data_IF_679407486888
#
_entry.id   IF_679407486888
#
_cell.length_a   1.000
_cell.length_b   1.000
_cell.length_c   1.000
_cell.angle_alpha   90.00
_cell.angle_beta   90.00
_cell.angle_gamma   90.00
#
_symmetry.space_group_name_H-M   'P 1'
#
loop_
_entity.id
_entity.type
_entity.pdbx_description
1 polymer ?
#
# COMPACT_ATOMS: atom_id res chain seq x y z
N UNK A 1 -0.50 4.10 23.99
CA UNK A 1 -0.94 3.30 24.49
C UNK A 1 0.06 2.19 23.39
N UNK A 2 -0.24 1.03 23.95
CA UNK A 2 0.71 -0.43 23.48
C UNK A 2 0.53 -0.15 21.85
N UNK A 3 1.71 -0.55 21.29
CA UNK A 3 1.69 -1.00 19.87
C UNK A 3 3.19 -0.25 19.28
N UNK A 4 3.21 -0.42 18.33
CA UNK A 4 4.47 -0.29 17.18
C UNK A 4 4.36 1.29 16.84
N UNK A 5 5.05 2.43 17.07
CA UNK A 5 4.81 3.79 16.20
C UNK A 5 5.75 4.23 15.76
N UNK A 6 5.68 5.37 14.94
CA UNK A 6 6.76 5.97 14.16
C UNK A 6 7.22 7.50 15.57
N UNK A 7 8.33 7.69 15.38
CA UNK A 7 9.00 8.76 16.66
C UNK A 7 8.49 9.71 15.83
N UNK A 8 7.97 11.07 16.70
CA UNK A 8 8.38 12.58 16.42
C UNK A 8 6.48 12.73 15.85
N UNK A 9 6.48 14.12 16.21
CA UNK A 9 5.17 14.60 15.92
C UNK A 9 4.61 14.44 14.12
N UNK A 10 3.01 13.97 14.00
CA UNK A 10 2.45 13.73 12.39
C UNK A 10 2.35 15.26 12.14
N UNK A 11 2.00 16.00 13.20
CA UNK A 11 1.45 17.48 12.65
C UNK A 11 2.28 18.46 12.87
N UNK A 12 2.14 20.11 12.82
CA UNK A 12 2.74 21.04 13.28
C UNK A 12 2.04 21.46 14.42
N UNK A 13 0.88 21.03 14.92
CA UNK A 13 0.88 20.82 16.52
C UNK A 13 1.66 20.06 17.57
N UNK A 14 2.36 19.51 16.89
CA UNK A 14 3.20 18.61 17.62
C UNK A 14 2.89 17.35 18.61
N UNK A 15 1.67 16.93 17.72
CA UNK A 15 0.82 15.42 18.10
C UNK A 15 1.79 14.72 17.80
N UNK A 16 1.98 13.38 19.27
CA UNK A 16 2.95 12.63 18.63
C UNK A 16 1.96 11.05 17.75
N UNK A 17 2.44 10.31 17.16
CA UNK A 17 1.75 9.44 16.16
C UNK A 17 1.32 8.24 17.55
N UNK A 18 1.76 7.98 18.17
CA UNK A 18 1.42 7.29 19.76
C UNK A 18 -0.72 7.71 20.11
N UNK A 19 -0.35 9.40 20.09
CA UNK A 19 -1.53 10.00 20.82
C UNK A 19 -2.55 9.95 20.01
N UNK A 20 -3.07 9.54 18.96
CA UNK A 20 -3.79 8.77 18.22
C UNK A 20 -4.60 7.66 18.39
N UNK A 21 -5.38 7.07 18.17
CA UNK A 21 -6.31 5.63 18.64
C UNK A 21 -5.67 4.72 17.43
N UNK A 22 -6.56 3.39 17.07
CA UNK A 22 -5.77 2.44 16.79
C UNK A 22 -7.10 1.84 16.11
N UNK A 23 -7.10 1.09 14.72
CA UNK A 23 -8.26 1.23 14.08
C UNK A 23 -9.09 2.14 13.46
N UNK A 24 -10.54 1.90 12.84
CA UNK A 24 -11.10 2.42 12.49
C UNK A 24 -11.51 4.44 13.53
N UNK A 25 -11.01 3.94 14.68
CA UNK A 25 -10.98 5.47 15.81
C UNK A 25 -10.02 6.44 15.02
N UNK A 26 -8.94 6.04 14.27
CA UNK A 26 -7.78 6.73 13.76
C UNK A 26 -8.09 7.69 12.97
N UNK A 27 -9.85 7.20 12.18
CA UNK A 27 -9.91 7.79 10.77
C UNK A 27 -11.20 8.55 11.51
N UNK A 28 -12.27 8.09 12.18
CA UNK A 28 -13.88 8.85 12.19
C UNK A 28 -14.05 8.82 14.00
N UNK A 29 -12.83 8.55 14.80
CA UNK A 29 -12.95 8.65 16.36
C UNK A 29 -13.02 10.59 16.97
N UNK A 30 -13.36 10.66 18.21
CA UNK A 30 -12.99 11.77 18.69
C UNK A 30 -12.10 12.56 18.68
N UNK A 31 -10.50 11.31 18.99
CA UNK A 31 -9.17 12.24 18.83
C UNK A 31 -8.83 11.20 17.85
N UNK A 32 -9.44 11.52 16.32
CA UNK A 32 -8.84 11.12 14.82
C UNK A 32 -7.91 11.83 13.97
N UNK A 33 -7.22 11.22 13.63
CA UNK A 33 -6.04 12.35 12.82
C UNK A 33 -6.86 13.40 11.76
N UNK A 34 -6.19 15.03 11.64
CA UNK A 34 -6.98 15.68 11.47
C UNK A 34 -7.05 15.74 9.93
N UNK A 35 -8.15 15.98 9.80
CA UNK A 35 -8.91 15.44 8.14
C UNK A 35 -7.92 16.29 6.85
N UNK A 36 -7.27 17.68 7.03
CA UNK A 36 -6.32 17.38 6.17
C UNK A 36 -5.51 16.87 5.91
N UNK A 37 -4.67 16.05 6.91
CA UNK A 37 -3.98 14.65 6.92
C UNK A 37 -4.19 13.39 6.57
N UNK A 38 -5.59 13.21 6.47
CA UNK A 38 -6.33 12.21 5.56
C UNK A 38 -6.28 12.24 4.05
N UNK A 39 -6.91 13.76 3.97
CA UNK A 39 -7.40 14.09 2.37
C UNK A 39 -5.84 13.78 1.61
N UNK A 40 -4.61 14.26 2.12
CA UNK A 40 -3.69 14.14 1.44
C UNK A 40 -3.31 12.75 1.22
N UNK A 41 -3.37 11.74 2.37
CA UNK A 41 -3.01 9.88 2.02
C UNK A 41 -4.38 9.88 0.76
N UNK A 42 -5.99 10.16 1.32
CA UNK A 42 -6.46 9.81 -0.11
C UNK A 42 -6.11 10.42 -1.68
N UNK A 43 -5.65 11.70 -1.86
CA UNK A 43 -5.15 12.44 -2.94
C UNK A 43 -4.40 11.74 -3.65
N UNK A 44 -2.91 11.47 -2.39
CA UNK A 44 -2.10 10.37 -3.23
C UNK A 44 -2.18 9.06 -3.68
N UNK A 45 -2.98 8.32 -2.76
CA UNK A 45 -3.09 6.89 -3.34
C UNK A 45 -4.09 7.05 -4.37
N UNK A 46 -4.63 8.35 -4.43
CA UNK A 46 -5.75 8.49 -6.02
C UNK A 46 -4.69 8.81 -7.41
N UNK A 47 -3.72 9.64 -6.74
CA UNK A 47 -2.45 9.99 -7.65
C UNK A 47 -2.19 8.49 -8.25
N UNK A 48 -1.58 7.73 -7.09
CA UNK A 48 -0.67 6.52 -7.63
C UNK A 48 -1.70 5.58 -8.57
N UNK A 49 -3.00 5.20 -8.26
CA UNK A 49 -4.20 4.80 -8.56
C UNK A 49 -4.29 5.28 -10.57
N UNK A 50 -4.52 6.05 -10.06
CA UNK A 50 -4.35 6.99 -11.82
C UNK A 50 -3.36 6.54 -12.74
N UNK A 51 -1.96 6.83 -11.89
CA UNK A 51 -1.01 7.84 -12.54
C UNK A 51 0.45 6.65 -12.38
N UNK A 52 0.19 5.59 -11.58
CA UNK A 52 1.56 4.45 -11.03
C UNK A 52 0.86 3.33 -11.19
N UNK A 53 0.26 2.95 -10.40
CA UNK A 53 -0.20 1.45 -10.36
C UNK A 53 -1.29 0.89 -11.23
N UNK A 54 -0.69 0.86 -12.40
CA UNK A 54 -0.54 0.45 -13.79
C UNK A 54 0.08 -0.31 -14.64
N UNK A 55 -0.35 -1.37 -15.13
CA UNK A 55 -0.03 -2.32 -15.84
C UNK A 55 1.16 -1.93 -16.67
N UNK A 56 0.99 -1.43 -17.56
CA UNK A 56 1.72 0.22 -18.54
C UNK A 56 1.55 1.52 -17.78
N UNK A 57 2.15 1.58 -16.62
CA UNK A 57 1.94 2.92 -16.15
C UNK A 57 3.40 3.99 -17.43
N UNK A 58 3.40 5.20 -17.39
CA UNK A 58 4.77 5.93 -17.87
C UNK A 58 5.20 5.44 -19.17
N UNK A 59 4.44 5.02 -20.16
CA UNK A 59 4.82 4.41 -21.46
C UNK A 59 5.73 2.81 -21.00
N UNK A 60 5.81 2.12 -19.98
CA UNK A 60 6.39 0.93 -19.90
C UNK A 60 5.36 -0.19 -21.31
N UNK A 61 5.81 -1.62 -21.54
CA UNK A 61 5.44 -2.02 -21.72
C UNK A 61 4.08 -2.90 -21.12
N UNK A 62 3.20 -3.47 -21.81
CA UNK A 62 2.07 -4.52 -20.95
C UNK A 62 2.66 -5.06 -20.08
N UNK A 63 2.72 -5.04 -18.69
CA UNK A 63 3.52 -6.44 -17.68
C UNK A 63 2.66 -7.70 -18.20
N UNK A 64 3.68 -8.61 -17.66
CA UNK A 64 3.64 -9.97 -18.06
C UNK A 64 1.61 -10.68 -17.43
N UNK A 65 1.01 -9.94 -16.84
CA UNK A 65 0.10 -10.35 -16.07
C UNK A 65 -0.64 -9.27 -15.16
N UNK A 66 -2.02 -9.11 -15.56
CA UNK A 66 -2.65 -8.10 -14.69
C UNK A 66 -1.78 -8.38 -13.12
N UNK A 67 -1.90 -6.98 -12.65
CA UNK A 67 -1.43 -6.89 -11.01
C UNK A 67 0.32 -7.29 -11.39
N UNK A 68 1.13 -7.26 -12.23
CA UNK A 68 2.10 -7.14 -12.70
C UNK A 68 2.55 -4.97 -12.62
N UNK A 69 3.07 -4.68 -11.51
CA UNK A 69 3.48 -2.98 -11.56
C UNK A 69 4.69 -3.34 -11.53
N UNK A 70 5.75 -3.86 -11.96
CA UNK A 70 7.10 -3.51 -12.19
C UNK A 70 7.23 -3.07 -13.33
N UNK A 71 6.43 -2.28 -14.56
CA UNK A 71 6.94 -1.75 -15.34
C UNK A 71 7.78 -1.43 -16.02
N UNK A 72 8.64 -2.69 -16.02
CA UNK A 72 10.28 -2.94 -16.98
C UNK A 72 11.45 -2.14 -15.66
N UNK A 73 10.90 -1.89 -14.94
CA UNK A 73 11.96 -0.64 -13.70
C UNK A 73 12.30 -1.25 -12.91
N UNK A 74 11.14 -2.16 -12.14
CA UNK A 74 11.72 -2.80 -10.83
C UNK A 74 11.42 -4.24 -10.84
N UNK A 75 12.82 -5.02 -10.70
CA UNK A 75 12.71 -6.67 -10.88
C UNK A 75 13.70 -7.09 -9.72
N UNK A 76 13.00 -7.75 -9.00
CA UNK A 76 13.78 -8.32 -7.93
C UNK A 76 13.72 -9.51 -7.81
N UNK A 77 14.15 -10.16 -9.53
CA UNK A 77 14.29 -11.32 -9.91
C UNK A 77 13.46 -12.56 -10.41
N UNK A 78 12.27 -11.79 -10.99
CA UNK A 78 11.23 -12.75 -10.63
C UNK A 78 11.61 -13.05 -12.33
N UNK A 79 12.32 -12.52 -13.18
CA UNK A 79 12.90 -13.23 -14.50
C UNK A 79 13.83 -14.05 -14.81
N UNK A 80 14.26 -14.73 -13.08
CA UNK A 80 15.10 -15.72 -12.96
C UNK A 80 14.38 -16.73 -12.82
N UNK A 81 13.06 -16.73 -12.45
CA UNK A 81 12.29 -18.20 -11.92
C UNK A 81 11.66 -18.62 -13.04
N UNK A 82 11.67 -20.22 -13.04
CA UNK A 82 10.79 -20.82 -13.65
C UNK A 82 9.28 -20.69 -14.06
N UNK A 83 8.47 -21.26 -14.75
CA UNK A 83 7.21 -21.20 -15.38
C UNK A 83 6.68 -21.61 -13.52
N UNK A 84 6.95 -22.61 -13.26
CA UNK A 84 6.30 -22.90 -12.27
C UNK A 84 6.59 -22.61 -10.81
N UNK A 85 7.73 -21.83 -10.68
CA UNK A 85 8.02 -21.16 -9.65
C UNK A 85 6.99 -19.93 -9.46
N UNK A 86 6.95 -19.17 -10.75
CA UNK A 86 6.25 -17.75 -11.00
C UNK A 86 4.41 -18.45 -10.84
N UNK A 87 3.98 -19.30 -10.89
CA UNK A 87 2.72 -19.80 -10.74
C UNK A 87 2.31 -19.84 -9.17
N UNK A 88 3.45 -20.58 -8.78
CA UNK A 88 3.07 -21.07 -7.46
C UNK A 88 3.08 -19.76 -6.47
N UNK A 89 4.04 -18.74 -7.15
CA UNK A 89 4.12 -17.17 -6.20
C UNK A 89 3.00 -16.36 -5.98
N UNK A 90 2.30 -16.46 -7.93
CA UNK A 90 1.02 -15.52 -7.78
C UNK A 90 -0.21 -16.09 -7.36
N UNK A 91 0.16 -17.95 -7.26
CA UNK A 91 -1.26 -18.24 -6.49
C UNK A 91 -0.92 -18.40 -4.93
N UNK A 92 0.02 -18.28 -4.07
CA UNK A 92 0.57 -17.97 -2.70
C UNK A 92 0.16 -16.16 -2.71
N UNK A 93 0.54 -15.18 -3.30
CA UNK A 93 0.21 -13.72 -3.45
C UNK A 93 -1.77 -13.53 -3.71
N UNK A 94 -2.21 -14.86 -4.53
CA UNK A 94 -3.95 -14.24 -4.38
C UNK A 94 -4.25 -14.81 -3.38
N UNK A 95 -3.87 -16.48 -2.98
CA UNK A 95 -4.61 -16.61 -1.70
C UNK A 95 -4.44 -16.08 -0.21
N UNK A 96 -3.25 -15.23 -0.27
CA UNK A 96 -2.81 -14.61 0.96
C UNK A 96 -4.27 -13.77 0.92
N UNK A 97 -3.92 -12.68 -0.17
CA UNK A 97 -5.05 -11.71 -0.32
C UNK A 97 -6.60 -11.90 0.04
N UNK A 98 -6.95 -13.49 -0.45
CA UNK A 98 -8.13 -13.81 0.09
C UNK A 98 -8.67 -14.06 1.47
N UNK A 99 -7.40 -14.85 2.16
CA UNK A 99 -7.08 -15.04 3.41
C UNK A 99 -7.21 -13.70 3.79
N UNK A 100 -6.71 -12.45 3.74
CA UNK A 100 -6.70 -11.31 4.53
C UNK A 100 -7.76 -10.75 3.95
N UNK A 101 -8.76 -10.75 3.14
CA UNK A 101 -10.02 -10.50 2.94
C UNK A 101 -11.27 -11.07 4.26
N UNK A 102 -11.16 -11.78 4.73
CA UNK A 102 -11.73 -12.49 5.83
C UNK A 102 -10.94 -12.65 7.52
N UNK A 103 -9.68 -11.74 7.36
CA UNK A 103 -9.10 -11.31 8.63
C UNK A 103 -9.53 -10.35 9.48
#
# INVERSE_FOLDING_TARGET
RNGIHLPGPIDMAGDSFDSYPNGIAALFGDNAIPQAGLLQIVAFVGFLELFVMKDSANGAEPGDFPGDFRNGALDFGWDTFDEETKLSKRAIELNNGRAAQFG
#
